data_IF_891416422142
#
_entry.id   IF_891416422142
#
_cell.length_a   1.000
_cell.length_b   1.000
_cell.length_c   1.000
_cell.angle_alpha   90.00
_cell.angle_beta   90.00
_cell.angle_gamma   90.00
#
_symmetry.space_group_name_H-M   'P 1'
#
loop_
_entity.id
_entity.type
_entity.pdbx_description
1 polymer ?
#
# COMPACT_ATOMS: atom_id res chain seq x y z
N UNK A 1 -21.50 -18.78 -16.08
CA UNK A 1 -20.81 -19.60 -16.97
C UNK A 1 -19.38 -19.74 -17.12
N UNK A 2 -18.35 -19.95 -15.76
CA UNK A 2 -18.32 -21.35 -16.12
C UNK A 2 -17.32 -21.86 -14.99
N UNK A 3 -18.00 -22.24 -13.75
CA UNK A 3 -16.82 -22.36 -12.45
C UNK A 3 -17.59 -24.30 -11.65
N UNK A 4 -18.06 -25.17 -12.53
CA UNK A 4 -18.55 -26.39 -12.05
C UNK A 4 -18.16 -27.17 -13.21
N UNK A 5 -17.04 -27.09 -13.68
CA UNK A 5 -16.45 -28.45 -14.22
C UNK A 5 -15.10 -28.70 -13.72
N UNK A 6 -14.52 -28.18 -12.83
CA UNK A 6 -13.23 -28.91 -12.56
C UNK A 6 -13.28 -29.65 -11.86
N UNK A 7 -14.69 -30.06 -10.56
CA UNK A 7 -15.00 -31.33 -9.96
C UNK A 7 -15.24 -32.33 -11.09
N UNK A 8 -15.03 -32.62 -12.38
CA UNK A 8 -15.66 -33.63 -13.23
C UNK A 8 -14.30 -34.37 -13.01
N UNK A 9 -14.42 -35.77 -13.07
CA UNK A 9 -13.87 -37.18 -13.06
C UNK A 9 -12.55 -37.39 -11.83
N UNK A 10 -12.53 -37.19 -10.54
CA UNK A 10 -12.11 -38.12 -9.81
C UNK A 10 -12.13 -39.53 -9.39
N UNK A 11 -13.61 -39.68 -9.70
CA UNK A 11 -14.65 -40.91 -8.92
C UNK A 11 -14.20 -41.95 -9.79
N UNK A 12 -13.45 -42.51 -10.71
CA UNK A 12 -13.18 -43.53 -11.52
C UNK A 12 -11.83 -43.79 -11.88
N UNK A 13 -10.90 -44.70 -11.20
CA UNK A 13 -9.48 -44.75 -11.20
C UNK A 13 -8.60 -45.56 -12.74
N UNK A 14 -8.65 -44.83 -13.88
CA UNK A 14 -7.94 -45.09 -15.18
C UNK A 14 -7.04 -46.33 -14.59
N UNK A 15 -6.31 -46.88 -13.79
CA UNK A 15 -5.58 -47.80 -13.41
C UNK A 15 -6.25 -49.08 -12.66
N UNK A 16 -6.94 -49.03 -12.70
CA UNK A 16 -7.90 -50.36 -11.42
C UNK A 16 -7.77 -51.61 -12.83
N UNK A 17 -7.75 -51.83 -13.94
CA UNK A 17 -7.97 -52.59 -14.67
C UNK A 17 -6.59 -53.08 -15.86
N UNK A 18 -5.19 -52.09 -14.80
CA UNK A 18 -4.46 -52.35 -15.68
C UNK A 18 -3.65 -53.69 -15.61
N UNK A 19 -3.04 -54.62 -16.84
CA UNK A 19 -2.86 -55.91 -16.37
C UNK A 19 -1.50 -55.85 -16.05
N UNK A 20 -0.64 -54.92 -16.33
CA UNK A 20 0.65 -55.03 -15.09
C UNK A 20 0.52 -54.50 -13.59
N UNK A 21 -0.32 -53.74 -13.69
CA UNK A 21 -0.65 -52.85 -12.04
C UNK A 21 -1.06 -53.89 -11.28
N UNK A 22 -0.66 -54.17 -9.78
CA UNK A 22 -0.78 -54.76 -8.93
C UNK A 22 -2.42 -53.67 -7.96
N UNK A 23 -3.11 -54.17 -7.59
CA UNK A 23 -4.11 -53.56 -7.05
C UNK A 23 -4.19 -52.54 -6.34
N UNK A 24 -2.81 -52.22 -5.39
CA UNK A 24 -2.28 -51.28 -4.96
C UNK A 24 -1.51 -50.42 -5.61
N UNK A 25 -0.87 -50.73 -6.57
CA UNK A 25 -0.42 -49.62 -7.16
C UNK A 25 -0.76 -48.85 -8.16
N UNK A 26 -1.86 -49.54 -8.95
CA UNK A 26 -2.83 -48.54 -9.47
C UNK A 26 -3.91 -47.73 -8.39
N UNK A 27 -4.22 -47.76 -7.11
CA UNK A 27 -4.89 -47.22 -6.79
C UNK A 27 -3.53 -45.84 -5.99
N UNK A 28 -2.77 -46.47 -5.45
CA UNK A 28 -1.41 -45.32 -5.23
C UNK A 28 -0.93 -44.12 -6.42
N UNK A 29 -1.00 -44.82 -7.44
CA UNK A 29 -0.84 -44.15 -8.47
C UNK A 29 -1.80 -43.24 -9.25
N UNK A 30 -3.06 -43.65 -8.52
CA UNK A 30 -4.61 -42.75 -8.59
C UNK A 30 -4.30 -41.43 -7.69
N UNK A 31 -4.17 -42.00 -6.77
CA UNK A 31 -3.95 -40.91 -5.27
C UNK A 31 -3.19 -39.77 -5.99
N UNK A 32 -1.90 -40.09 -6.26
CA UNK A 32 -1.09 -39.06 -6.67
C UNK A 32 -1.16 -38.52 -7.80
N UNK A 33 -2.49 -38.88 -8.90
CA UNK A 33 -2.33 -38.27 -9.52
C UNK A 33 -3.56 -37.03 -9.50
N UNK A 34 -4.18 -37.28 -8.52
CA UNK A 34 -5.41 -36.71 -7.60
C UNK A 34 -4.69 -35.48 -6.80
N UNK A 35 -3.39 -35.95 -6.66
CA UNK A 35 -2.87 -35.12 -5.34
C UNK A 35 -2.14 -33.79 -6.71
N UNK A 36 -1.58 -34.57 -7.72
CA UNK A 36 -0.66 -33.81 -8.58
C UNK A 36 -1.89 -32.61 -9.00
N UNK A 37 -3.33 -32.45 -9.92
CA UNK A 37 -4.01 -32.19 -10.19
C UNK A 37 -4.36 -30.59 -8.58
N UNK A 38 -4.56 -31.17 -7.72
CA UNK A 38 -4.53 -30.34 -6.97
C UNK A 38 -3.70 -29.58 -6.12
N UNK A 39 -2.23 -29.82 -6.38
CA UNK A 39 -0.97 -29.21 -6.34
C UNK A 39 -1.51 -27.98 -7.27
N UNK A 40 -1.42 -28.71 -8.88
CA UNK A 40 -1.57 -27.81 -9.96
C UNK A 40 -3.11 -26.85 -9.49
N UNK A 41 -3.64 -27.35 -9.57
CA UNK A 41 -4.90 -25.77 -8.58
C UNK A 41 -4.28 -24.73 -8.07
N UNK A 42 -4.18 -24.99 -6.79
CA UNK A 42 -3.21 -24.18 -5.95
C UNK A 42 -2.51 -23.46 -6.58
N UNK A 43 -1.24 -23.82 -7.43
CA UNK A 43 -0.13 -23.31 -7.96
C UNK A 43 -0.93 -21.82 -8.97
N UNK A 44 -1.85 -22.63 -9.60
CA UNK A 44 -2.84 -21.59 -10.14
C UNK A 44 -3.37 -20.80 -9.18
N UNK A 45 -4.20 -20.74 -8.67
CA UNK A 45 -4.98 -20.03 -7.83
C UNK A 45 -3.94 -19.28 -7.15
N UNK A 46 -2.85 -19.66 -6.48
CA UNK A 46 -1.84 -18.65 -5.64
C UNK A 46 -1.02 -17.88 -6.74
N UNK A 47 -0.82 -17.94 -8.26
CA UNK A 47 -0.06 -17.34 -9.03
C UNK A 47 -1.41 -16.05 -9.58
N UNK A 48 -2.72 -16.30 -9.37
CA UNK A 48 -3.98 -16.09 -9.67
C UNK A 48 -3.84 -15.00 -8.45
N UNK A 49 -4.04 -15.05 -7.47
CA UNK A 49 -3.71 -14.23 -6.10
C UNK A 49 -2.46 -12.88 -6.21
N UNK A 50 -1.68 -13.69 -6.64
CA UNK A 50 -0.27 -12.86 -6.16
C UNK A 50 -0.06 -11.84 -7.74
N UNK A 51 -0.79 -12.46 -8.81
CA UNK A 51 -0.37 -11.64 -10.26
C UNK A 51 -1.50 -10.45 -10.05
N UNK A 52 -2.67 -10.81 -9.23
CA UNK A 52 -3.66 -9.19 -9.09
C UNK A 52 -2.98 -8.76 -7.43
N UNK A 53 -2.14 -7.83 -7.60
CA UNK A 53 -2.17 -6.66 -6.77
C UNK A 53 -3.61 -6.33 -6.52
N UNK A 54 -4.33 -5.73 -5.48
CA UNK A 54 -5.32 -5.46 -5.21
C UNK A 54 -5.50 -4.12 -5.27
N UNK A 55 -5.95 -4.52 -6.91
CA UNK A 55 -6.10 -2.58 -7.61
C UNK A 55 -6.90 -1.80 -6.78
N UNK A 56 -8.21 -2.32 -5.89
CA UNK A 56 -8.50 -1.60 -5.01
C UNK A 56 -8.01 -1.14 -3.90
N UNK A 57 -7.35 -2.20 -3.35
CA UNK A 57 -6.44 -1.67 -2.37
C UNK A 57 -4.91 -0.28 -2.88
N UNK A 58 -4.60 -0.13 -3.79
CA UNK A 58 -3.70 0.62 -4.83
C UNK A 58 -3.86 1.85 -4.82
N UNK A 59 -5.71 1.78 -5.28
CA UNK A 59 -6.58 3.28 -5.71
C UNK A 59 -6.71 3.98 -4.25
N UNK A 60 -7.11 2.93 -3.20
CA UNK A 60 -7.09 3.32 -1.98
C UNK A 60 -6.19 3.86 -1.47
N UNK A 61 -4.65 3.65 -1.60
CA UNK A 61 -3.35 4.23 -1.44
C UNK A 61 -3.00 5.67 -2.03
N UNK A 62 -3.28 5.24 -3.00
CA UNK A 62 -3.28 6.62 -4.10
C UNK A 62 -4.22 7.66 -3.25
N UNK A 63 -5.30 7.58 -3.10
CA UNK A 63 -6.31 8.63 -2.40
C UNK A 63 -5.86 8.98 -1.09
N UNK A 64 -5.21 8.08 -0.44
CA UNK A 64 -4.61 8.66 0.77
C UNK A 64 -3.35 9.28 0.84
N UNK A 65 -2.45 8.95 0.02
CA UNK A 65 -1.38 10.10 -0.49
C UNK A 65 -1.77 11.41 -0.98
N UNK A 66 -2.40 11.47 -1.94
CA UNK A 66 -3.02 12.71 -1.97
C UNK A 66 -3.56 13.58 -0.98
N UNK A 67 -4.38 12.91 -0.04
CA UNK A 67 -5.33 13.84 1.04
C UNK A 67 -4.07 14.07 1.72
N UNK A 68 -3.13 13.19 2.34
CA UNK A 68 -1.83 13.11 3.35
C UNK A 68 -0.91 14.22 2.82
N UNK A 69 -1.03 14.46 1.36
CA UNK A 69 -0.04 15.21 0.70
C UNK A 69 -0.11 16.79 0.86
N UNK A 70 -2.12 16.89 0.87
CA UNK A 70 -2.58 18.04 0.54
C UNK A 70 -2.25 18.51 2.47
N UNK A 71 -2.66 17.72 3.03
CA UNK A 71 -2.87 17.96 4.87
C UNK A 71 -1.14 18.47 5.10
N UNK A 72 -0.01 17.85 4.48
CA UNK A 72 1.07 18.54 4.98
C UNK A 72 1.83 19.56 4.16
N UNK A 73 1.18 19.83 2.73
CA UNK A 73 1.23 20.90 2.06
C UNK A 73 0.56 22.16 2.88
N UNK A 74 -0.40 21.84 3.37
CA UNK A 74 -0.78 23.17 3.86
C UNK A 74 -0.49 23.71 5.42
N UNK A 75 -0.27 22.01 6.21
CA UNK A 75 0.62 22.29 7.45
C UNK A 75 1.69 23.32 7.35
N UNK A 76 2.76 22.66 6.44
CA UNK A 76 4.36 23.26 5.95
C UNK A 76 3.61 25.13 5.62
N UNK A 77 2.77 25.25 4.47
CA UNK A 77 2.11 26.84 4.72
C UNK A 77 1.92 27.35 5.67
N UNK A 78 0.76 26.76 6.31
CA UNK A 78 0.74 27.46 8.03
C UNK A 78 1.84 27.51 8.80
N UNK A 79 2.49 26.84 9.42
CA UNK A 79 4.16 27.23 9.76
C UNK A 79 5.01 28.27 9.41
N UNK A 80 5.06 28.30 8.16
CA UNK A 80 5.88 29.05 7.14
C UNK A 80 4.79 30.49 7.87
N UNK A 81 3.83 30.89 7.22
CA UNK A 81 3.07 31.72 7.47
C UNK A 81 3.54 32.70 8.87
N UNK A 82 3.19 31.49 9.96
CA UNK A 82 3.51 31.85 11.57
C UNK A 82 4.97 32.29 11.99
N UNK A 83 5.54 31.76 11.27
CA UNK A 83 7.13 32.06 11.75
C UNK A 83 7.51 33.51 10.83
N UNK A 84 6.74 33.64 9.89
CA UNK A 84 7.08 34.68 8.94
C UNK A 84 6.59 36.17 9.73
N UNK A 85 5.26 35.96 10.37
CA UNK A 85 4.44 36.60 11.01
C UNK A 85 5.10 37.43 12.38
N UNK A 86 5.73 36.17 12.93
CA UNK A 86 6.61 36.52 14.05
C UNK A 86 7.92 37.36 13.77
N UNK A 87 8.70 36.98 12.75
CA UNK A 87 10.02 37.66 11.72
C UNK A 87 9.42 39.36 11.47
N UNK A 88 8.28 39.31 11.12
CA UNK A 88 7.93 40.91 10.62
C UNK A 88 7.75 41.53 11.72
N UNK A 89 6.67 40.83 12.79
CA UNK A 89 6.66 41.91 14.35
C UNK A 89 7.91 42.00 15.37
N UNK A 90 9.10 41.10 14.84
CA UNK A 90 10.15 41.39 15.64
C UNK A 90 11.23 42.37 14.45
N UNK A 91 11.29 42.18 13.76
CA UNK A 91 11.83 42.95 12.87
C UNK A 91 11.32 44.74 13.27
N UNK A 92 9.78 44.83 13.26
CA UNK A 92 8.93 45.96 13.50
C UNK A 92 9.00 46.41 14.64
N UNK A 93 9.27 45.59 15.76
CA UNK A 93 9.54 46.18 17.28
C UNK A 93 10.88 46.74 17.18
N UNK A 94 12.16 46.05 17.03
CA UNK A 94 13.44 46.33 16.39
C UNK A 94 13.63 47.70 15.86
N UNK A 95 12.90 48.26 14.66
CA UNK A 95 12.91 49.18 14.13
C UNK A 95 12.31 50.36 14.94
N UNK A 96 10.99 50.63 16.22
CA UNK A 96 10.68 50.68 16.60
C UNK A 96 11.50 50.96 17.58
N UNK A 97 12.20 51.03 18.36
CA UNK A 97 13.34 50.73 19.38
C UNK A 97 14.59 51.36 18.78
N UNK A 98 14.84 51.31 17.91
CA UNK A 98 16.14 52.15 17.44
C UNK A 98 15.87 53.41 16.53
N UNK A 99 14.49 53.74 16.38
CA UNK A 99 14.13 55.06 16.29
C UNK A 99 13.51 55.60 17.45
N UNK A 100 13.45 54.93 18.46
CA UNK A 100 13.13 55.72 20.15
C UNK A 100 14.14 56.14 20.45
N UNK A 101 15.26 55.08 20.49
CA UNK A 101 16.87 55.48 20.87
C UNK A 101 17.05 56.52 20.57
N UNK A 102 16.83 56.79 19.54
CA UNK A 102 17.78 58.21 18.16
C UNK A 102 17.07 58.83 18.43
N UNK A 103 15.63 59.34 19.16
CA UNK A 103 15.23 60.34 19.04
C UNK A 103 15.77 60.59 20.98
N UNK A 104 15.69 59.91 21.51
CA UNK A 104 16.04 60.51 23.08
C UNK A 104 17.24 60.83 22.90
N UNK A 105 18.22 60.38 21.89
CA UNK A 105 19.88 60.48 22.27
C UNK A 105 20.06 62.31 21.71
N UNK A 106 19.09 62.37 20.64
CA UNK A 106 18.60 64.07 20.16
C UNK A 106 18.36 65.24 20.86
N UNK A 107 17.87 64.37 22.25
CA UNK A 107 16.69 65.29 22.96
C UNK A 107 18.03 65.61 24.53
N UNK A 108 18.56 65.30 24.56
CA UNK A 108 19.80 64.78 25.79
C UNK A 108 20.79 65.86 25.02
N UNK A 109 21.04 65.86 23.69
CA UNK A 109 21.95 66.83 22.80
C UNK A 109 21.77 68.17 22.97
N UNK A 110 20.29 68.50 23.23
CA UNK A 110 20.32 70.09 23.41
C UNK A 110 20.01 71.09 24.78
#
# INVERSE_FOLDING_TARGET
MTSSDAHADLDINPYEDHPELSKLEADVLWEYAKLAKNVKTLLNRTRELSEAPDQALLEQLRVLERKLGLVLTLFKASVWAAINDRQAAAEEAAFQEERSEAFSEDEYSR
#
